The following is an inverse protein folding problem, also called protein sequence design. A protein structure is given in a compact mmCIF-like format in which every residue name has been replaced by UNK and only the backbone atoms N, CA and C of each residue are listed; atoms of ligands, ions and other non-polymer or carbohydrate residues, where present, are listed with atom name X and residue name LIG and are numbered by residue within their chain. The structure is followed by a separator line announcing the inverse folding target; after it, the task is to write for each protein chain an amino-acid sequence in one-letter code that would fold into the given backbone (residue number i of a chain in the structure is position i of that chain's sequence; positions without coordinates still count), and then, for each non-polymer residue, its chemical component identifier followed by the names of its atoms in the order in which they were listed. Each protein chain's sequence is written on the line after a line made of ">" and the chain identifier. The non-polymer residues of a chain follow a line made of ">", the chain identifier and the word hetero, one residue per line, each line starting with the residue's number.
data_IF_633166857991
#
_entry.id   IF_633166857991
#
_cell.length_a   1.000
_cell.length_b   1.000
_cell.length_c   1.000
_cell.angle_alpha   90.00
_cell.angle_beta   90.00
_cell.angle_gamma   90.00
#
_symmetry.space_group_name_H-M   'P 1'
#
loop_
_entity.id
_entity.type
_entity.pdbx_description
1 polymer ?
#
# COMPACT_ATOMS: atom_id res chain seq x y z
N UNK A 1 1.81 4.29 30.11
CA UNK A 1 1.40 4.65 28.81
C UNK A 1 -0.35 4.94 28.82
N UNK A 2 -0.74 6.13 28.73
CA UNK A 2 -2.26 6.27 29.07
C UNK A 2 -2.94 5.66 28.03
N UNK A 3 -4.65 5.31 28.45
CA UNK A 3 -5.05 5.16 26.78
C UNK A 3 -5.24 6.77 25.76
N UNK A 4 -4.99 7.84 25.78
CA UNK A 4 -4.91 8.64 24.94
C UNK A 4 -3.91 9.06 24.44
N UNK A 5 -2.65 8.43 25.03
CA UNK A 5 -1.37 8.38 24.29
C UNK A 5 -1.22 7.20 23.38
N UNK A 6 -1.44 6.18 23.46
CA UNK A 6 -1.78 4.70 23.20
C UNK A 6 -2.86 4.81 21.67
N UNK A 7 -3.81 5.66 21.89
CA UNK A 7 -4.70 6.23 20.77
C UNK A 7 -4.06 7.09 19.67
N UNK A 8 -3.35 8.27 19.87
CA UNK A 8 -2.43 9.08 19.01
C UNK A 8 -1.39 8.42 18.42
N UNK A 9 -0.85 7.42 18.89
CA UNK A 9 0.49 6.71 18.20
C UNK A 9 -0.30 5.75 17.42
N UNK A 10 -1.09 5.26 17.72
CA UNK A 10 -1.72 4.17 16.62
C UNK A 10 -2.24 5.30 15.66
N UNK A 11 -3.35 6.34 15.97
CA UNK A 11 -3.18 7.20 14.63
C UNK A 11 -2.28 7.54 13.83
N UNK A 12 -1.57 7.73 14.59
CA UNK A 12 -0.40 8.76 14.08
C UNK A 12 0.84 7.49 13.15
N UNK A 13 0.31 6.21 13.64
CA UNK A 13 1.43 5.10 12.66
C UNK A 13 0.17 4.79 11.36
N UNK A 14 -0.83 4.80 11.35
CA UNK A 14 -2.01 4.48 10.22
C UNK A 14 -1.75 5.71 9.42
N UNK A 15 -1.94 6.89 9.95
CA UNK A 15 -2.06 8.19 8.75
C UNK A 15 -0.97 8.40 7.76
N UNK A 16 0.46 7.70 7.98
CA UNK A 16 1.39 7.25 7.17
C UNK A 16 1.11 6.41 6.01
N UNK A 17 0.43 5.62 6.85
CA UNK A 17 -0.17 4.82 5.01
C UNK A 17 -1.17 5.22 3.86
N UNK A 18 -0.66 5.25 2.63
CA UNK A 18 -1.67 5.71 1.81
C UNK A 18 -2.58 4.84 1.62
N UNK A 19 -3.72 5.70 0.85
CA UNK A 19 -4.93 5.28 0.68
C UNK A 19 -4.67 4.13 -0.34
N UNK A 20 -5.61 2.53 -0.15
CA UNK A 20 -5.51 0.99 -1.07
C UNK A 20 -5.91 1.45 -2.60
N UNK A 21 -6.24 2.81 -3.01
CA UNK A 21 -6.50 3.04 -4.18
C UNK A 21 -4.94 2.70 -4.96
N UNK A 22 -5.05 1.26 -5.56
CA UNK A 22 -3.70 1.24 -6.13
C UNK A 22 -3.62 1.31 -7.84
N UNK A 23 -3.40 2.17 -8.51
CA UNK A 23 -3.05 1.71 -10.02
C UNK A 23 -3.27 0.64 -10.77
N UNK A 24 -2.32 -0.37 -10.18
CA UNK A 24 -1.52 -1.20 -10.29
C UNK A 24 -2.94 -2.71 -10.13
N UNK A 25 -4.26 -2.49 -9.48
CA UNK A 25 -5.12 -3.44 -9.24
C UNK A 25 -6.06 -3.01 -10.51
N UNK A 26 -6.41 -1.61 -11.10
CA UNK A 26 -7.41 -1.22 -11.91
C UNK A 26 -6.51 -1.80 -13.88
N UNK A 27 -5.26 -1.79 -13.18
CA UNK A 27 -4.40 -1.62 -14.63
C UNK A 27 -4.48 -3.58 -14.83
N UNK A 28 -4.72 -4.39 -13.32
CA UNK A 28 -4.76 -5.54 -13.57
C UNK A 28 -6.36 -6.20 -14.43
N UNK A 29 -6.96 -5.26 -14.03
CA UNK A 29 -8.63 -5.12 -14.45
C UNK A 29 -8.52 -5.09 -16.02
N UNK A 30 -7.96 -4.13 -16.29
CA UNK A 30 -7.86 -3.64 -17.68
C UNK A 30 -7.07 -4.02 -18.79
N UNK A 31 -5.90 -4.86 -18.52
CA UNK A 31 -4.83 -5.81 -18.99
C UNK A 31 -5.07 -7.19 -18.94
N UNK A 32 -5.66 -7.47 -18.50
CA UNK A 32 -6.12 -9.34 -18.31
C UNK A 32 -7.45 -9.20 -19.33
N UNK A 33 -7.41 -10.10 -20.45
CA UNK A 33 -8.50 -10.53 -21.43
C UNK A 33 -8.88 -12.09 -21.12
N UNK A 34 -10.42 -12.63 -20.57
CA UNK A 34 -10.08 -14.05 -20.40
C UNK A 34 -9.43 -14.56 -19.58
N UNK A 35 -8.81 -13.91 -18.69
CA UNK A 35 -7.47 -14.57 -17.68
C UNK A 35 -6.53 -14.44 -18.27
N UNK A 36 -5.73 -14.19 -19.59
CA UNK A 36 -4.70 -14.18 -20.24
C UNK A 36 -4.02 -12.62 -20.29
N UNK A 37 -2.63 -12.02 -20.07
CA UNK A 37 -2.70 -11.00 -20.29
C UNK A 37 -2.08 -10.03 -21.65
N UNK A 38 -2.50 -8.85 -22.13
CA UNK A 38 -2.66 -8.38 -22.75
C UNK A 38 -1.00 -7.46 -23.32
N UNK A 39 -0.83 -8.68 -23.78
CA UNK A 39 0.71 -7.68 -23.92
C UNK A 39 0.88 -6.29 -24.69
N UNK A 40 0.21 -6.68 -26.03
CA UNK A 40 -0.11 -5.61 -26.74
C UNK A 40 -0.40 -4.43 -26.04
N UNK A 41 -1.79 -4.00 -25.30
CA UNK A 41 -2.05 -3.39 -24.52
C UNK A 41 -1.18 -3.10 -22.80
N UNK A 42 -0.60 -4.12 -22.28
CA UNK A 42 0.96 -3.49 -21.58
C UNK A 42 2.11 -2.84 -22.33
N UNK A 43 2.29 -2.99 -23.55
CA UNK A 43 3.28 -2.25 -24.39
C UNK A 43 2.80 -0.96 -24.31
N UNK A 44 1.83 -0.25 -24.74
CA UNK A 44 0.93 0.28 -24.64
C UNK A 44 1.00 1.54 -23.42
N UNK A 45 0.85 0.56 -22.48
CA UNK A 45 0.58 1.23 -21.09
C UNK A 45 1.82 1.18 -20.16
N UNK A 46 2.71 1.11 -20.86
CA UNK A 46 4.40 1.00 -19.73
C UNK A 46 4.30 1.97 -18.89
N UNK A 47 4.50 3.53 -19.45
CA UNK A 47 4.19 4.62 -18.68
C UNK A 47 3.76 4.12 -16.83
N UNK A 48 2.02 3.64 -17.25
CA UNK A 48 1.06 3.69 -16.17
C UNK A 48 1.76 2.42 -15.31
N UNK A 49 1.90 1.11 -16.10
CA UNK A 49 2.35 0.07 -15.39
C UNK A 49 4.03 0.55 -14.29
N UNK A 50 4.92 1.67 -15.09
CA UNK A 50 5.76 2.08 -13.81
C UNK A 50 5.37 2.83 -12.65
N UNK A 51 4.07 3.58 -13.14
CA UNK A 51 3.75 4.19 -12.36
C UNK A 51 3.21 3.36 -10.83
N UNK A 52 2.66 2.60 -11.18
CA UNK A 52 1.57 1.22 -10.63
C UNK A 52 2.77 1.10 -10.03
N UNK A 53 3.80 0.21 -10.14
CA UNK A 53 4.90 -0.08 -9.14
C UNK A 53 5.30 0.73 -8.57
N UNK A 54 5.29 2.10 -8.88
CA UNK A 54 5.85 2.51 -7.80
C UNK A 54 5.22 3.03 -6.86
N UNK A 55 3.66 3.26 -7.04
CA UNK A 55 3.02 3.65 -6.05
C UNK A 55 2.94 2.68 -4.85
N UNK A 56 2.69 0.99 -5.76
CA UNK A 56 2.54 -0.08 -5.04
C UNK A 56 3.88 -0.23 -4.06
N UNK A 57 4.85 0.22 -4.68
CA UNK A 57 6.65 -0.35 -3.56
C UNK A 57 6.25 0.47 -2.31
N UNK A 58 5.38 1.98 -2.84
CA UNK A 58 5.39 3.03 -1.64
C UNK A 58 4.58 2.86 -0.24
N UNK A 59 3.50 2.64 -1.15
CA UNK A 59 2.33 1.98 -0.22
C UNK A 59 2.73 0.90 0.64
N UNK A 60 3.36 -0.06 0.23
CA UNK A 60 3.89 -1.65 0.78
C UNK A 60 4.83 -0.80 1.89
N UNK A 61 5.75 -0.11 1.46
CA UNK A 61 7.03 0.29 2.47
C UNK A 61 6.54 1.16 3.42
N UNK A 62 5.30 2.20 3.19
CA UNK A 62 4.36 2.36 4.20
C UNK A 62 3.91 1.89 4.84
N UNK A 63 2.71 0.58 4.47
CA UNK A 63 2.51 0.01 5.36
C UNK A 63 3.37 -0.99 6.29
N UNK A 64 4.26 -1.60 5.80
CA UNK A 64 5.62 -2.16 6.91
C UNK A 64 5.55 -1.20 7.83
N UNK A 65 6.04 0.36 7.41
CA UNK A 65 6.72 0.66 8.92
C UNK A 65 5.18 1.20 9.81
N UNK A 66 4.13 1.29 9.16
CA UNK A 66 2.99 1.15 9.62
C UNK A 66 3.01 0.15 10.62
N UNK A 67 2.74 -0.93 10.87
CA UNK A 67 3.02 -2.15 11.39
C UNK A 67 3.97 -2.93 12.35
N UNK A 68 5.20 -2.22 11.92
CA UNK A 68 6.06 -1.86 12.87
C UNK A 68 6.26 -1.08 13.91
N UNK A 69 6.01 -0.41 13.71
CA UNK A 69 5.72 0.90 15.01
C UNK A 69 4.04 0.04 15.68
N UNK A 70 3.14 0.10 15.25
CA UNK A 70 2.39 -0.94 16.06
C UNK A 70 2.63 -2.09 16.74
N UNK A 71 3.33 -2.59 16.42
CA UNK A 71 4.11 -3.95 17.04
C UNK A 71 4.66 -3.50 17.83
N UNK A 72 5.82 -1.93 17.74
CA UNK A 72 6.20 -2.32 19.14
C UNK A 72 5.60 -1.38 20.34
N UNK A 73 4.52 -0.70 19.81
CA UNK A 73 3.69 0.10 21.03
C UNK A 73 2.90 -1.09 21.73
N UNK A 74 2.86 -2.33 21.27
CA UNK A 74 2.30 -3.59 21.82
C UNK A 74 3.27 -3.81 22.57
N UNK A 75 4.45 -4.12 22.00
CA UNK A 75 5.06 -5.01 22.94
C UNK A 75 5.34 -4.07 24.26
N UNK A 76 5.28 -2.69 24.14
CA UNK A 76 5.68 -1.24 25.23
C UNK A 76 4.30 -1.55 26.44
N UNK A 77 3.21 -2.35 25.64
CA UNK A 77 2.06 -2.12 26.69
C UNK A 77 1.91 -3.32 27.10
N UNK A 78 2.25 -4.30 27.30
CA UNK A 78 2.43 -5.93 28.07
C UNK A 78 3.22 -6.19 28.66
#
# INVERSE_FOLDING_TARGET
>A
MNEPECIEKVVSALAKVPAKQLLIIELANRLTKDGELDYDGMAEAEPEINLAIAEAKMYGAHTMVAVDSLRRLKAVSG
#
